data_IF_651821705955
#
_entry.id   IF_651821705955
#
_cell.length_a   1.000
_cell.length_b   1.000
_cell.length_c   1.000
_cell.angle_alpha   90.00
_cell.angle_beta   90.00
_cell.angle_gamma   90.00
#
_symmetry.space_group_name_H-M   'P 1'
#
loop_
_entity.id
_entity.type
_entity.pdbx_description
1 polymer ?
#
# COMPACT_ATOMS: atom_id res chain seq x y z
N UNK A 1 4.97 11.17 26.87
CA UNK A 1 3.60 11.44 25.89
C UNK A 1 3.63 11.56 24.04
N UNK A 2 4.42 11.22 23.64
CA UNK A 2 4.36 10.93 22.40
C UNK A 2 3.61 9.97 21.60
N UNK A 3 3.01 8.54 22.50
CA UNK A 3 1.92 7.69 22.06
C UNK A 3 0.62 7.79 22.03
N UNK A 4 -0.07 8.80 22.97
CA UNK A 4 -1.08 9.12 22.96
C UNK A 4 -1.72 10.25 21.47
N UNK A 5 -0.58 10.86 21.48
CA UNK A 5 -0.94 12.08 19.88
C UNK A 5 -0.96 11.30 18.71
N UNK A 6 -0.13 10.24 18.80
CA UNK A 6 -0.02 9.29 17.33
C UNK A 6 -1.29 8.52 17.33
N UNK A 7 -1.91 7.78 18.13
CA UNK A 7 -2.80 6.83 18.32
C UNK A 7 -4.20 8.02 18.09
N UNK A 8 -4.05 9.16 18.85
CA UNK A 8 -5.36 9.85 18.42
C UNK A 8 -5.55 10.57 16.89
N UNK A 9 -4.69 10.82 16.21
CA UNK A 9 -4.34 10.94 15.12
C UNK A 9 -4.48 9.73 13.67
N UNK A 10 -4.24 8.63 14.45
CA UNK A 10 -4.87 7.76 13.13
C UNK A 10 -5.96 6.66 14.00
N UNK A 11 -6.61 7.49 14.41
CA UNK A 11 -7.99 6.41 14.56
C UNK A 11 -8.72 7.01 13.95
N UNK A 12 -8.40 7.52 12.28
CA UNK A 12 -9.61 8.23 11.53
C UNK A 12 -9.24 7.22 10.32
N UNK A 13 -8.80 5.87 10.45
CA UNK A 13 -7.72 5.16 8.78
C UNK A 13 -9.26 4.22 8.04
N UNK A 14 -9.18 4.48 7.08
CA UNK A 14 -9.84 3.28 6.46
C UNK A 14 -9.18 2.89 6.03
N UNK A 15 -8.83 1.54 6.38
CA UNK A 15 -8.08 0.91 5.87
C UNK A 15 -8.63 -0.75 5.84
N UNK A 16 -9.10 -1.07 4.64
CA UNK A 16 -8.86 -2.47 4.31
C UNK A 16 -8.16 -3.33 3.85
N UNK A 17 -7.01 -2.66 3.84
CA UNK A 17 -5.51 -3.33 4.06
C UNK A 17 -4.53 -2.85 4.81
N UNK A 18 -4.78 -2.69 5.74
CA UNK A 18 -3.54 -2.08 6.56
C UNK A 18 -3.17 -2.50 7.79
N UNK A 19 -3.51 -4.10 7.95
CA UNK A 19 -2.99 -4.50 9.39
C UNK A 19 -2.39 -5.89 8.81
N UNK A 20 -1.09 -6.11 8.95
CA UNK A 20 -0.43 -7.62 9.02
C UNK A 20 -0.12 -8.03 10.25
N UNK A 21 0.09 -9.32 10.58
CA UNK A 21 0.69 -10.14 11.05
C UNK A 21 2.33 -10.65 10.28
N UNK A 22 3.32 -10.56 11.17
CA UNK A 22 4.27 -11.08 10.63
C UNK A 22 5.27 -11.78 11.95
N UNK A 23 4.73 -13.16 11.91
CA UNK A 23 5.64 -13.67 12.86
C UNK A 23 4.84 -12.84 14.17
N UNK A 24 5.49 -12.66 15.31
CA UNK A 24 5.09 -11.95 16.66
C UNK A 24 4.66 -9.98 16.26
N UNK A 25 4.95 -10.15 15.37
CA UNK A 25 5.17 -8.14 15.38
C UNK A 25 3.61 -8.09 14.52
N UNK A 26 2.66 -7.30 14.32
CA UNK A 26 1.81 -6.55 14.07
C UNK A 26 2.20 -5.09 13.36
N UNK A 27 1.99 -5.07 12.05
CA UNK A 27 2.34 -3.45 11.10
C UNK A 27 1.11 -3.30 10.89
N UNK A 28 1.27 -1.61 11.37
CA UNK A 28 -0.40 -1.11 10.91
C UNK A 28 -0.01 0.15 9.63
N UNK A 29 -0.64 0.47 8.95
CA UNK A 29 -0.09 0.91 7.79
C UNK A 29 -0.98 2.38 7.63
N UNK A 30 -1.05 3.57 7.72
CA UNK A 30 -1.98 4.17 7.52
C UNK A 30 -1.61 5.38 6.71
N UNK A 31 -2.82 5.53 6.50
CA UNK A 31 -3.03 6.14 4.99
C UNK A 31 -2.56 7.76 5.30
N UNK A 32 -2.72 8.08 6.25
CA UNK A 32 -2.67 10.03 6.74
C UNK A 32 -4.23 10.73 5.92
N UNK A 33 -3.90 11.63 5.94
CA UNK A 33 -4.64 13.04 5.59
C UNK A 33 -4.05 14.18 5.54
N UNK A 34 -4.21 14.91 4.10
CA UNK A 34 -3.44 16.32 3.82
C UNK A 34 -5.25 17.38 4.08
N UNK A 35 -5.23 18.25 5.11
CA UNK A 35 -5.91 18.82 5.29
C UNK A 35 -6.00 20.37 4.64
N UNK A 36 -6.22 20.35 3.06
CA UNK A 36 -6.49 21.47 2.67
C UNK A 36 -7.55 22.28 3.04
N UNK A 37 -6.98 23.66 3.74
CA UNK A 37 -8.18 24.58 4.15
C UNK A 37 -9.09 24.29 5.52
N UNK A 38 -8.45 23.58 6.19
CA UNK A 38 -8.63 23.07 7.79
C UNK A 38 -7.97 22.98 8.53
N UNK A 39 -8.70 23.58 9.85
CA UNK A 39 -7.43 23.97 10.60
C UNK A 39 -7.37 23.05 11.39
N UNK A 40 -6.78 21.29 10.94
CA UNK A 40 -6.27 20.32 11.37
C UNK A 40 -4.90 20.20 10.64
N UNK A 41 -3.69 19.79 11.42
CA UNK A 41 -2.67 19.51 10.60
C UNK A 41 -2.75 18.03 9.34
N UNK A 42 -1.53 18.61 8.32
CA UNK A 42 -1.81 17.27 8.08
C UNK A 42 -1.11 16.40 8.20
N UNK A 43 -1.46 15.22 8.32
CA UNK A 43 -1.15 13.79 8.57
C UNK A 43 -0.66 12.80 7.69
N UNK A 44 0.67 12.50 7.90
CA UNK A 44 1.66 12.02 6.81
C UNK A 44 1.19 10.12 6.47
N UNK A 45 1.17 9.76 5.94
CA UNK A 45 1.06 8.62 5.71
C UNK A 45 2.29 7.23 6.82
N UNK A 46 1.91 6.63 7.66
CA UNK A 46 2.65 5.88 8.17
C UNK A 46 2.87 4.59 8.41
N UNK A 47 3.98 3.63 8.89
CA UNK A 47 3.86 2.64 9.33
C UNK A 47 3.90 2.44 10.88
N UNK A 48 3.49 1.92 11.59
CA UNK A 48 2.98 1.58 13.04
C UNK A 48 3.33 0.10 13.09
N UNK A 49 4.02 -0.10 14.28
CA UNK A 49 4.14 -1.53 15.01
C UNK A 49 4.15 -1.85 16.13
N UNK A 50 3.25 -3.06 16.47
CA UNK A 50 2.73 -3.53 17.73
C UNK A 50 3.87 -4.88 17.93
N UNK A 51 5.23 -4.85 18.92
CA UNK A 51 5.48 -5.88 19.14
C UNK A 51 5.10 -7.08 20.06
N UNK A 52 5.15 -8.40 20.07
CA UNK A 52 4.92 -9.32 20.75
C UNK A 52 5.19 -9.11 22.32
N UNK A 53 6.57 -8.36 22.54
CA UNK A 53 6.37 -7.74 23.80
C UNK A 53 5.01 -6.92 24.66
N UNK A 54 4.29 -5.91 23.58
CA UNK A 54 3.59 -5.27 23.94
C UNK A 54 2.39 -6.11 23.95
N UNK A 55 1.79 -6.99 23.97
CA UNK A 55 0.83 -7.82 23.63
C UNK A 55 0.77 -9.09 25.01
N UNK A 56 0.59 -7.95 25.92
CA UNK A 56 0.20 -8.63 27.21
C UNK A 56 -1.39 -9.29 27.20
N UNK A 57 -2.03 -10.21 28.18
CA UNK A 57 -3.29 -11.02 28.32
C UNK A 57 -3.79 -10.03 29.51
N UNK A 58 -4.57 -9.54 29.31
CA UNK A 58 -4.99 -8.70 30.31
C UNK A 58 -5.03 -7.10 30.15
N UNK A 59 -4.04 -6.59 29.56
CA UNK A 59 -3.62 -5.52 29.57
C UNK A 59 -3.91 -4.35 28.06
N UNK A 60 -4.16 -3.53 27.90
CA UNK A 60 -4.03 -2.55 26.60
C UNK A 60 -3.19 -2.83 25.90
N UNK A 61 -3.45 -3.05 24.64
CA UNK A 61 -1.87 -3.06 23.76
C UNK A 61 -1.61 -1.93 22.88
N UNK A 62 -0.43 -1.43 23.44
CA UNK A 62 0.39 -0.34 22.77
C UNK A 62 0.90 -0.29 21.47
N UNK A 63 1.23 0.82 21.47
CA UNK A 63 2.51 1.18 19.72
C UNK A 63 3.30 0.61 20.27
N UNK A 64 4.73 0.37 19.32
CA UNK A 64 6.03 0.54 19.90
C UNK A 64 6.16 1.78 20.02
N UNK A 65 6.88 2.22 20.97
CA UNK A 65 7.90 3.72 20.68
C UNK A 65 9.05 3.81 19.44
N UNK A 66 9.47 2.69 20.03
CA UNK A 66 11.08 2.60 18.55
C UNK A 66 10.62 2.28 17.33
N UNK A 67 9.42 2.08 16.82
CA UNK A 67 8.78 1.63 15.67
C UNK A 67 8.19 2.97 15.09
N UNK A 68 8.13 4.28 14.00
CA UNK A 68 7.51 4.61 13.58
C UNK A 68 8.43 4.93 12.15
N UNK A 69 7.67 4.74 11.02
CA UNK A 69 7.95 5.09 9.48
C UNK A 69 7.31 6.04 9.27
N UNK A 70 7.24 7.41 8.41
CA UNK A 70 7.11 8.22 7.86
C UNK A 70 6.65 7.78 6.28
N UNK A 71 5.90 7.10 6.27
CA UNK A 71 5.34 6.54 4.14
C UNK A 71 5.58 7.96 2.98
N UNK A 72 5.59 8.96 4.02
CA UNK A 72 4.99 10.29 3.08
C UNK A 72 6.29 10.63 2.82
N UNK A 73 7.24 10.82 4.27
CA UNK A 73 8.92 11.25 3.59
C UNK A 73 9.45 10.45 2.99
N UNK A 74 9.40 9.23 3.22
CA UNK A 74 9.91 8.26 2.76
C UNK A 74 9.91 8.23 1.29
N UNK A 75 8.67 7.99 0.85
CA UNK A 75 8.30 7.85 -0.47
C UNK A 75 8.16 8.99 -1.44
N UNK A 76 8.14 10.40 -0.98
CA UNK A 76 7.42 11.56 -1.19
C UNK A 76 5.89 11.70 -1.54
N UNK A 77 5.11 10.11 -1.19
CA UNK A 77 3.38 10.22 -1.53
C UNK A 77 2.69 9.73 -0.46
N UNK A 78 1.37 10.12 -0.37
CA UNK A 78 0.46 9.90 0.23
C UNK A 78 0.15 7.96 0.06
N UNK A 79 0.07 7.53 1.10
CA UNK A 79 -0.15 5.69 0.68
C UNK A 79 -1.86 5.95 0.29
N UNK A 80 -2.38 5.38 -0.68
CA UNK A 80 -4.16 4.83 -0.87
C UNK A 80 -4.24 3.61 -0.26
N UNK A 81 -3.41 2.26 -0.53
CA UNK A 81 -3.26 1.27 -0.17
C UNK A 81 -2.09 0.51 0.13
N UNK A 82 -1.99 -0.38 0.63
CA UNK A 82 -1.03 -1.70 1.31
C UNK A 82 -1.48 -3.07 1.05
N UNK A 83 -0.91 -3.72 -0.12
CA UNK A 83 -0.63 -5.08 -0.01
C UNK A 83 0.03 -5.91 0.34
N UNK A 84 -0.22 -6.88 1.36
CA UNK A 84 1.20 -7.79 1.87
C UNK A 84 1.89 -8.89 0.27
N UNK A 85 3.05 -9.17 0.30
CA UNK A 85 3.28 -9.73 -0.77
C UNK A 85 4.06 -11.07 -0.74
N UNK A 86 4.71 -11.20 0.76
CA UNK A 86 5.33 -12.04 1.53
C UNK A 86 6.65 -11.36 1.78
N UNK A 87 7.56 -12.26 3.15
CA UNK A 87 8.48 -11.41 3.41
C UNK A 87 7.98 -10.61 4.30
N UNK A 88 9.02 -9.80 4.04
CA UNK A 88 8.78 -8.84 4.94
C UNK A 88 8.39 -7.42 3.82
N UNK A 89 8.07 -7.52 2.82
CA UNK A 89 7.63 -6.60 1.84
C UNK A 89 6.11 -6.71 1.47
N UNK A 90 5.97 -5.31 1.41
CA UNK A 90 4.37 -4.62 0.95
C UNK A 90 4.24 -4.11 -0.30
N UNK A 91 3.40 -3.60 -1.61
CA UNK A 91 3.23 -3.31 -2.06
C UNK A 91 2.48 -2.23 -1.63
N UNK A 92 3.03 -1.13 -1.82
CA UNK A 92 2.03 0.69 -2.16
C UNK A 92 1.75 0.70 -2.58
N UNK A 93 0.09 1.23 -3.07
CA UNK A 93 -0.23 1.47 -4.13
C UNK A 93 -0.43 3.36 -3.35
N UNK A 94 0.11 4.39 -3.84
CA UNK A 94 0.62 5.86 -3.63
C UNK A 94 -0.42 6.75 -4.46
N UNK A 95 -0.66 7.71 -3.86
CA UNK A 95 -1.36 9.04 -4.80
C UNK A 95 -0.35 9.16 -5.60
N UNK A 96 -0.40 9.57 -6.78
CA UNK A 96 0.28 9.45 -8.17
C UNK A 96 0.94 11.39 -8.07
N UNK A 97 0.45 12.13 -7.96
CA UNK A 97 0.64 13.53 -7.74
C UNK A 97 1.28 13.64 -5.85
N UNK A 98 2.44 14.09 -6.08
CA UNK A 98 3.38 14.28 -4.40
C UNK A 98 2.56 15.10 -3.52
N UNK A 99 2.00 15.34 -2.55
CA UNK A 99 1.47 15.82 -1.63
C UNK A 99 -0.26 16.07 -1.77
N UNK A 100 -0.38 15.06 -2.44
CA UNK A 100 -2.31 15.15 -2.71
C UNK A 100 -2.41 13.49 -1.76
N UNK A 101 -3.48 14.21 -0.89
CA UNK A 101 -3.96 12.97 -0.25
C UNK A 101 -5.79 13.59 -0.58
N UNK A 102 -6.30 12.42 -0.54
CA UNK A 102 -7.79 12.64 -0.44
C UNK A 102 -8.86 12.36 -1.17
N UNK A 103 -9.79 12.49 -1.22
CA UNK A 103 -11.03 11.49 -0.80
C UNK A 103 -11.76 11.44 -2.35
N UNK A 104 -11.67 12.68 -2.90
CA UNK A 104 -12.01 13.23 -4.31
C UNK A 104 -11.69 13.01 -5.62
N UNK A 105 -10.17 13.31 -5.67
CA UNK A 105 -9.56 13.96 -6.70
C UNK A 105 -7.84 13.12 -7.05
N UNK A 106 -7.35 12.65 -6.31
CA UNK A 106 -6.16 11.81 -5.95
C UNK A 106 -6.08 10.28 -7.24
N UNK A 107 -5.63 10.94 -8.17
CA UNK A 107 -5.11 9.69 -8.93
C UNK A 107 -4.10 8.46 -8.23
N UNK A 108 -4.45 7.14 -8.14
CA UNK A 108 -3.71 6.11 -7.21
C UNK A 108 -2.79 5.45 -8.42
N UNK A 109 -2.15 5.58 -9.32
CA UNK A 109 -1.52 5.06 -10.02
C UNK A 109 0.03 4.87 -9.83
N UNK A 110 0.42 5.58 -8.45
CA UNK A 110 1.96 5.19 -8.19
C UNK A 110 2.15 3.89 -7.57
N UNK A 111 3.54 2.93 -7.64
CA UNK A 111 3.51 2.05 -6.57
C UNK A 111 4.85 1.83 -6.40
N UNK A 112 5.08 1.38 -4.89
CA UNK A 112 6.50 0.81 -4.58
C UNK A 112 6.25 -0.33 -3.50
N UNK A 113 7.61 -1.20 -3.57
CA UNK A 113 8.05 -1.74 -2.31
C UNK A 113 8.20 -1.03 -1.46
N UNK A 114 7.66 -1.80 -0.28
CA UNK A 114 7.95 -1.28 1.29
C UNK A 114 8.60 -2.57 2.05
N UNK A 115 9.74 -2.58 2.69
CA UNK A 115 10.66 -3.26 3.49
C UNK A 115 10.21 -3.06 4.85
N UNK A 116 9.38 -3.70 5.95
CA UNK A 116 9.07 -3.46 6.90
C UNK A 116 10.05 -3.29 8.23
N UNK A 117 11.23 -4.37 7.77
CA UNK A 117 12.31 -4.29 8.77
C UNK A 117 13.62 -3.89 8.48
N UNK A 118 13.74 -3.71 6.76
CA UNK A 118 14.90 -2.34 6.84
C UNK A 118 14.73 -0.78 6.53
N UNK A 119 13.17 -0.87 6.30
CA UNK A 119 12.41 0.21 6.70
C UNK A 119 12.57 1.39 4.89
N UNK A 120 13.11 0.06 3.75
CA UNK A 120 13.67 0.83 2.60
C UNK A 120 12.29 0.64 1.70
N UNK A 121 12.29 1.37 0.96
CA UNK A 121 11.27 1.62 -0.32
C UNK A 121 11.98 1.47 -1.65
N UNK A 122 11.49 1.08 -2.59
CA UNK A 122 11.58 0.66 -3.87
C UNK A 122 10.64 1.25 -5.08
N UNK A 123 10.65 2.35 -5.82
CA UNK A 123 9.47 2.69 -6.53
C UNK A 123 9.45 1.44 -7.50
N UNK A 124 8.20 1.00 -8.14
CA UNK A 124 8.23 0.15 -9.05
C UNK A 124 8.11 1.20 -10.51
N UNK A 125 8.80 -0.09 -11.05
CA UNK A 125 9.31 0.44 -12.70
C UNK A 125 8.33 -0.58 -13.48
N UNK A 126 7.83 -0.05 -14.75
CA UNK A 126 7.66 -1.17 -16.25
C UNK A 126 6.11 -1.02 -16.08
N UNK A 127 5.31 -0.35 -15.14
CA UNK A 127 3.80 0.10 -15.57
C UNK A 127 3.76 1.08 -16.66
N UNK A 128 2.93 1.22 -17.44
CA UNK A 128 2.34 2.06 -18.17
C UNK A 128 2.82 3.02 -17.26
N UNK A 129 3.06 4.73 -18.34
CA UNK A 129 2.67 6.41 -17.68
C UNK A 129 1.72 6.46 -16.90
N UNK A 130 1.35 7.31 -15.76
CA UNK A 130 0.07 7.42 -15.30
C UNK A 130 -0.92 8.34 -15.99
N UNK A 131 -0.23 8.79 -16.98
CA UNK A 131 -1.40 9.71 -17.71
C UNK A 131 -1.80 9.06 -19.12
N UNK A 132 -1.34 7.79 -19.15
CA UNK A 132 -1.67 6.32 -20.03
C UNK A 132 -2.76 5.44 -19.33
N UNK A 133 -2.61 5.32 -17.89
CA UNK A 133 -3.71 4.13 -17.52
C UNK A 133 -5.09 5.23 -17.03
N UNK A 134 -5.90 4.61 -17.60
CA UNK A 134 -7.67 4.98 -16.86
C UNK A 134 -7.65 4.33 -16.07
N UNK A 135 -7.54 3.05 -15.62
CA UNK A 135 -7.74 2.40 -14.50
C UNK A 135 -7.15 1.26 -13.94
N UNK A 136 -7.68 0.75 -12.71
CA UNK A 136 -6.36 -0.35 -12.49
C UNK A 136 -8.00 -1.02 -11.03
N UNK A 137 -7.85 -1.65 -11.44
CA UNK A 137 -8.69 -2.70 -11.25
C UNK A 137 -8.71 -2.93 -9.68
N UNK A 138 -9.58 -2.91 -8.50
CA UNK A 138 -9.82 -3.00 -7.50
C UNK A 138 -9.21 -4.52 -6.72
N UNK A 139 -9.50 -5.63 -7.47
CA UNK A 139 -9.18 -6.90 -7.73
C UNK A 139 -7.81 -7.16 -7.45
N UNK A 140 -6.92 -7.74 -7.06
CA UNK A 140 -5.45 -8.04 -7.16
C UNK A 140 -5.15 -9.49 -6.26
N UNK A 141 -4.38 -10.19 -6.76
CA UNK A 141 -3.76 -11.14 -6.45
C UNK A 141 -2.49 -11.48 -5.99
N UNK A 142 -2.31 -11.68 -4.65
CA UNK A 142 -0.78 -11.27 -3.84
C UNK A 142 -0.48 -12.66 -3.54
N UNK A 143 0.63 -13.35 -4.36
CA UNK A 143 1.93 -14.56 -4.12
C UNK A 143 2.30 -14.18 -3.20
N UNK A 144 2.48 -14.84 -1.86
CA UNK A 144 2.94 -14.25 -0.89
C UNK A 144 4.49 -15.88 -0.51
N UNK A 145 4.27 -16.68 -1.59
CA UNK A 145 5.47 -17.14 -1.69
C UNK A 145 6.24 -17.08 -2.65
N UNK A 146 5.96 -16.35 -3.36
CA UNK A 146 6.87 -15.72 -4.72
C UNK A 146 6.80 -13.98 -4.49
N UNK A 147 6.99 -13.73 -3.73
CA UNK A 147 6.70 -12.23 -3.21
C UNK A 147 6.30 -11.45 -4.75
N UNK A 148 5.29 -11.84 -4.98
CA UNK A 148 4.66 -11.03 -6.30
C UNK A 148 3.20 -10.74 -5.82
N UNK A 149 2.62 -9.40 -6.71
CA UNK A 149 1.07 -9.04 -6.79
C UNK A 149 0.72 -8.95 -8.23
N UNK A 150 -0.34 -9.39 -8.24
CA UNK A 150 -0.68 -9.09 -10.25
C UNK A 150 -2.26 -8.80 -9.85
N UNK A 151 -2.31 -7.80 -10.60
CA UNK A 151 -3.64 -6.55 -10.86
C UNK A 151 -3.62 -6.87 -12.30
N UNK A 152 -4.77 -6.10 -12.76
CA UNK A 152 -5.14 -5.56 -14.37
C UNK A 152 -5.00 -3.91 -14.00
N UNK A 153 -4.22 -3.25 -15.47
CA UNK A 153 -4.23 -2.10 -15.69
C UNK A 153 -4.89 -2.02 -17.07
N UNK A 154 -6.17 -0.90 -17.15
CA UNK A 154 -6.47 -0.52 -18.66
C UNK A 154 -5.92 0.59 -18.91
N UNK A 155 -5.43 1.03 -20.03
CA UNK A 155 -5.02 2.43 -20.59
C UNK A 155 -6.06 2.85 -21.96
N UNK A 156 -5.22 4.31 -21.76
CA UNK A 156 -6.50 5.17 -22.81
C UNK A 156 -5.58 5.01 -24.63
N UNK A 157 -4.82 4.18 -24.31
CA UNK A 157 -4.42 4.11 -25.94
C UNK A 157 -4.64 2.82 -26.57
N UNK A 158 -5.88 2.46 -26.35
CA UNK A 158 -6.42 1.56 -26.97
C UNK A 158 -6.18 0.12 -27.18
N UNK A 159 -5.07 0.13 -26.29
CA UNK A 159 -4.39 -1.19 -25.92
C UNK A 159 -6.05 -2.15 -24.93
N UNK A 160 -5.73 -3.35 -24.99
CA UNK A 160 -6.75 -4.43 -24.39
C UNK A 160 -6.02 -4.17 -22.97
N UNK A 161 -6.89 -4.36 -21.68
CA UNK A 161 -6.76 -4.55 -20.35
C UNK A 161 -5.46 -5.57 -20.68
N UNK A 162 -4.51 -5.54 -19.65
CA UNK A 162 -3.27 -6.36 -19.42
C UNK A 162 -3.60 -6.86 -17.74
N UNK A 163 -2.67 -8.43 -17.58
CA UNK A 163 -2.55 -8.34 -16.28
C UNK A 163 -0.98 -7.74 -15.61
N UNK A 164 -0.57 -6.97 -15.15
CA UNK A 164 0.97 -6.70 -14.58
C UNK A 164 1.10 -7.34 -13.21
N UNK A 165 2.20 -7.78 -13.32
CA UNK A 165 2.88 -8.61 -11.69
C UNK A 165 3.91 -7.74 -11.67
N UNK A 166 3.78 -7.29 -10.44
CA UNK A 166 4.89 -6.70 -9.37
C UNK A 166 5.77 -7.58 -8.62
N UNK A 167 6.92 -7.98 -8.99
CA UNK A 167 7.69 -8.20 -7.97
C UNK A 167 8.64 -7.65 -6.91
N UNK A 168 9.11 -8.14 -5.74
CA UNK A 168 9.60 -7.61 -4.33
C UNK A 168 10.56 -6.89 -5.01
N UNK A 169 11.24 -6.71 -6.11
CA UNK A 169 12.40 -6.02 -6.73
C UNK A 169 11.59 -4.60 -7.23
N UNK A 170 10.49 -4.41 -7.07
CA UNK A 170 9.81 -3.41 -7.86
C UNK A 170 9.73 -3.02 -9.67
N UNK A 171 9.52 -4.43 -9.96
CA UNK A 171 9.79 -4.46 -11.80
C UNK A 171 8.07 -4.62 -11.96
N UNK A 172 7.53 -4.00 -12.57
CA UNK A 172 6.22 -4.40 -12.79
C UNK A 172 6.73 -5.43 -14.63
N UNK A 173 6.02 -6.11 -14.55
CA UNK A 173 5.90 -6.97 -15.88
C UNK A 173 4.49 -7.11 -16.66
N UNK A 174 4.53 -6.83 -18.00
CA UNK A 174 3.11 -6.77 -18.36
C UNK A 174 2.81 -8.76 -18.99
N UNK A 175 1.69 -8.83 -18.51
CA UNK A 175 1.18 -10.50 -18.53
C UNK A 175 0.60 -10.59 -19.67
N UNK A 176 -0.38 -11.59 -19.22
CA UNK A 176 -1.69 -12.16 -20.29
C UNK A 176 -2.69 -10.65 -20.66
N UNK A 177 -2.70 -10.42 -21.83
CA UNK A 177 -4.17 -9.86 -22.49
C UNK A 177 -5.30 -10.49 -22.42
N UNK A 178 -6.68 -9.52 -22.19
CA UNK A 178 -8.01 -10.00 -22.17
C UNK A 178 -8.42 -9.32 -23.16
N UNK A 179 -9.01 -10.16 -24.28
CA UNK A 179 -10.08 -9.04 -25.07
C UNK A 179 -11.77 -9.54 -24.46
N UNK A 180 -11.92 -7.85 -23.24
CA UNK A 180 -12.46 -7.67 -23.22
C UNK A 180 -12.79 -5.99 -22.41
N UNK A 181 -13.91 -5.21 -22.18
CA UNK A 181 -14.19 -4.32 -21.54
C UNK A 181 -13.10 -3.98 -20.64
N UNK A 182 -13.32 -5.27 -19.54
CA UNK A 182 -12.74 -4.61 -17.96
C UNK A 182 -12.11 -6.20 -17.49
N UNK A 183 -10.72 -6.66 -16.13
CA UNK A 183 -11.25 -7.23 -15.89
C UNK A 183 -11.55 -7.02 -14.26
N UNK A 184 -12.64 -7.71 -13.74
CA UNK A 184 -13.50 -7.44 -12.29
C UNK A 184 -12.31 -7.99 -11.43
N UNK A 185 -11.66 -8.56 -11.41
CA UNK A 185 -11.24 -9.87 -10.27
C UNK A 185 -10.00 -11.04 -11.13
N UNK A 186 -8.77 -10.72 -9.98
CA UNK A 186 -7.61 -11.41 -10.19
C UNK A 186 -7.77 -12.79 -8.76
N UNK A 187 -7.54 -13.64 -9.30
CA UNK A 187 -7.18 -14.93 -7.87
C UNK A 187 -6.21 -16.01 -8.55
N UNK A 188 -5.25 -16.04 -7.47
CA UNK A 188 -4.35 -16.93 -7.51
C UNK A 188 -4.73 -18.36 -7.08
N UNK A 189 -4.92 -19.38 -7.97
CA UNK A 189 -5.00 -20.90 -7.75
C UNK A 189 -3.85 -21.78 -7.47
N UNK A 190 -3.88 -21.62 -6.05
CA UNK A 190 -2.71 -22.84 -5.32
C UNK A 190 -3.11 -23.97 -6.15
N UNK A 191 -2.20 -24.75 -6.33
CA UNK A 191 -2.33 -26.35 -6.30
C UNK A 191 -2.18 -27.19 -5.27
N UNK A 192 -2.60 -28.27 -5.09
CA UNK A 192 -2.78 -28.73 -3.62
C UNK A 192 -1.74 -29.82 -3.70
#
# INVERSE_FOLDING_TARGET
IKSSAASDVYKRQRTETGIEVLGDEIYLFCQGSKNSGKDYPDVPSAVLRISGNNIQNGKPVAIDDDYYVNLTEVTGHYMWKCFYIGGNKFCLQLYTEKGTAGFVEGSHKAFGIFDVKTEQYTPVTGLPDADLIYDIALAYAADTDNNTITFEVETTDSQLPALYTIGKDGVAKRGMEVDTESIKGVSLLKQK
#
